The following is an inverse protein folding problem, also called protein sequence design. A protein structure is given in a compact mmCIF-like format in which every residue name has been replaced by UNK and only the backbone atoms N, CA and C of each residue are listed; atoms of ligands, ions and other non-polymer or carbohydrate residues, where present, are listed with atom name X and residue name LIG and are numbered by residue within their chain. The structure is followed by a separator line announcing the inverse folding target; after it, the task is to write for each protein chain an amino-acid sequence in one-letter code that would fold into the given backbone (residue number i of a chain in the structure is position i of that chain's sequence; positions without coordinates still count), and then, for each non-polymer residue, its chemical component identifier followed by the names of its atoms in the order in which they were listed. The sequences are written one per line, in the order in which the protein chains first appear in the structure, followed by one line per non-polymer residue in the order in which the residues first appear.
data_IF_921645493505
#
_entry.id   IF_921645493505
#
_cell.length_a   1.000
_cell.length_b   1.000
_cell.length_c   1.000
_cell.angle_alpha   90.00
_cell.angle_beta   90.00
_cell.angle_gamma   90.00
#
_symmetry.space_group_name_H-M   'P 1'
#
loop_
_entity.id
_entity.type
_entity.pdbx_description
1 polymer ?
#
# COMPACT_ATOMS: atom_id res chain seq x y z
N UNK A 1 24.52 46.60 26.96
CA UNK A 1 25.37 46.02 26.57
C UNK A 1 25.09 44.53 27.14
N UNK A 2 24.01 43.60 26.39
CA UNK A 2 23.77 42.67 25.89
C UNK A 2 23.74 41.91 24.55
N UNK A 3 24.75 41.02 24.80
CA UNK A 3 24.89 40.09 23.40
C UNK A 3 24.20 39.78 23.03
N UNK A 4 23.12 40.01 21.81
CA UNK A 4 22.29 38.91 21.19
C UNK A 4 23.12 37.09 20.93
N UNK A 5 23.67 36.53 21.88
CA UNK A 5 24.09 35.18 21.95
C UNK A 5 23.51 34.42 20.33
N UNK A 6 24.44 34.37 19.18
CA UNK A 6 23.70 33.69 17.67
C UNK A 6 22.95 32.80 18.14
N UNK A 7 21.65 33.35 17.27
CA UNK A 7 21.07 31.47 17.21
C UNK A 7 21.80 31.39 15.83
N UNK A 8 22.59 30.05 16.44
CA UNK A 8 23.14 28.78 15.46
C UNK A 8 22.20 28.54 14.28
N UNK A 9 22.13 29.39 12.98
CA UNK A 9 21.27 28.65 11.62
C UNK A 9 22.07 27.36 11.68
N UNK A 10 20.90 26.14 12.36
CA UNK A 10 21.33 25.07 12.71
C UNK A 10 21.32 24.56 10.92
N UNK A 11 21.79 24.03 10.05
CA UNK A 11 21.78 23.85 8.78
C UNK A 11 20.39 23.00 8.56
N UNK A 12 19.28 23.69 7.67
CA UNK A 12 18.67 23.34 6.95
C UNK A 12 18.92 21.97 5.85
N UNK A 13 20.17 21.11 6.17
CA UNK A 13 20.30 20.24 5.46
C UNK A 13 19.63 18.96 5.55
N UNK A 14 18.88 17.79 4.47
CA UNK A 14 18.62 16.44 5.18
C UNK A 14 19.70 15.86 4.46
N UNK A 15 20.08 14.78 5.16
CA UNK A 15 20.88 13.88 4.33
C UNK A 15 20.43 12.55 4.10
N UNK A 16 21.23 11.81 2.73
CA UNK A 16 20.87 11.16 2.03
C UNK A 16 21.42 9.92 2.45
N UNK A 17 20.62 8.57 2.77
CA UNK A 17 21.37 7.74 3.33
C UNK A 17 22.46 6.93 1.58
N UNK A 18 23.05 6.27 1.81
CA UNK A 18 23.84 5.87 0.72
C UNK A 18 23.15 4.08 -0.06
N UNK A 19 22.42 4.14 1.00
CA UNK A 19 21.22 2.92 0.13
C UNK A 19 20.68 2.97 1.21
N UNK A 20 18.95 2.51 -0.09
CA UNK A 20 17.87 2.73 0.73
C UNK A 20 16.76 0.92 0.35
N UNK A 21 16.93 0.09 1.30
CA UNK A 21 16.41 -1.00 1.18
C UNK A 21 15.05 -1.52 1.29
N UNK A 22 14.44 -2.02 0.79
CA UNK A 22 12.91 -2.74 0.83
C UNK A 22 12.42 -1.61 0.37
N UNK A 23 12.19 -0.86 -0.54
CA UNK A 23 11.26 -0.12 -1.09
C UNK A 23 10.43 -0.51 -2.08
N UNK A 24 9.10 -0.01 -1.72
CA UNK A 24 8.23 -0.98 -2.74
C UNK A 24 8.55 -0.86 -4.16
N UNK A 25 8.49 -1.75 -4.51
CA UNK A 25 8.23 -1.98 -6.04
C UNK A 25 7.42 -1.16 -6.66
N UNK A 26 8.14 0.04 -7.73
CA UNK A 26 6.79 0.81 -8.35
C UNK A 26 7.14 0.94 -9.72
N UNK A 27 7.01 -0.58 -10.79
CA UNK A 27 6.83 -0.48 -12.16
C UNK A 27 8.47 -0.42 -12.62
N UNK A 28 9.96 0.07 -11.60
CA UNK A 28 10.62 0.42 -11.79
C UNK A 28 11.66 -0.85 -12.91
N UNK A 29 12.62 -0.05 -13.69
CA UNK A 29 13.60 -0.66 -14.37
C UNK A 29 15.04 -0.66 -13.67
N UNK A 30 15.75 -1.18 -13.85
CA UNK A 30 17.02 -1.43 -13.15
C UNK A 30 17.87 -0.31 -13.98
N UNK A 31 18.56 0.24 -12.86
CA UNK A 31 19.35 1.49 -13.44
C UNK A 31 18.50 3.04 -13.21
N UNK A 32 16.95 2.86 -13.46
CA UNK A 32 16.35 3.81 -13.41
C UNK A 32 16.76 5.03 -12.16
N UNK A 33 16.44 5.51 -12.44
CA UNK A 33 16.63 7.22 -11.43
C UNK A 33 16.01 7.47 -10.69
N UNK A 34 15.70 7.71 -9.66
CA UNK A 34 15.04 8.06 -8.52
C UNK A 34 15.56 9.80 -7.65
N UNK A 35 14.39 11.21 -8.21
CA UNK A 35 14.32 11.72 -7.22
C UNK A 35 13.83 11.50 -5.75
N UNK A 36 14.75 12.11 -4.63
CA UNK A 36 14.85 11.59 -3.27
C UNK A 36 13.27 12.41 -2.94
N UNK A 37 13.38 14.00 -3.20
CA UNK A 37 12.42 15.17 -2.67
C UNK A 37 11.09 14.22 -3.10
N UNK A 38 10.94 14.29 -4.36
CA UNK A 38 9.46 14.22 -5.22
C UNK A 38 9.13 12.74 -5.45
N UNK A 39 10.14 11.78 -5.07
CA UNK A 39 9.59 10.20 -5.95
C UNK A 39 9.56 10.08 -7.39
N UNK A 40 10.05 11.07 -8.02
CA UNK A 40 9.36 11.32 -9.52
C UNK A 40 10.61 10.10 -10.05
N UNK A 41 10.48 9.73 -10.86
CA UNK A 41 11.19 8.88 -12.09
C UNK A 41 12.18 9.71 -13.01
N UNK A 42 13.35 9.49 -13.04
CA UNK A 42 14.48 10.52 -13.43
C UNK A 42 14.99 9.43 -14.56
N UNK A 43 15.95 10.25 -15.23
CA UNK A 43 16.79 9.65 -16.56
C UNK A 43 17.76 8.35 -15.72
N UNK A 44 18.12 7.63 -16.69
CA UNK A 44 18.83 6.70 -16.58
C UNK A 44 20.40 7.47 -16.36
N UNK A 45 21.16 7.08 -15.32
CA UNK A 45 22.78 7.79 -15.14
C UNK A 45 23.82 6.48 -15.51
N UNK A 46 23.11 5.61 -15.04
CA UNK A 46 24.08 4.12 -14.95
C UNK A 46 24.17 3.00 -15.94
N UNK A 47 25.17 2.61 -16.55
CA UNK A 47 25.43 1.77 -17.53
C UNK A 47 24.01 0.39 -17.16
N UNK A 48 23.62 -0.07 -17.80
CA UNK A 48 22.24 -1.59 -18.21
C UNK A 48 23.01 -2.14 -16.84
N UNK A 49 22.08 -2.63 -16.08
CA UNK A 49 22.04 -3.68 -14.61
C UNK A 49 21.25 -4.58 -15.41
N UNK A 50 21.66 -5.76 -15.00
CA UNK A 50 21.21 -6.97 -14.87
C UNK A 50 21.52 -7.71 -13.67
N UNK A 51 20.01 -7.79 -12.77
CA UNK A 51 20.40 -8.30 -11.13
C UNK A 51 20.16 -9.54 -11.20
N UNK A 52 21.31 -10.50 -10.98
CA UNK A 52 20.75 -11.86 -10.45
C UNK A 52 20.22 -12.24 -9.32
N UNK A 53 18.95 -13.25 -9.34
CA UNK A 53 17.97 -13.43 -8.38
C UNK A 53 19.01 -13.83 -7.18
N UNK A 54 18.57 -13.69 -5.90
CA UNK A 54 19.15 -14.04 -4.65
C UNK A 54 18.76 -15.93 -4.72
N UNK A 55 19.66 -16.35 -4.84
CA UNK A 55 19.96 -17.80 -4.65
C UNK A 55 19.09 -18.57 -3.00
N UNK A 56 19.07 -17.65 -2.51
CA UNK A 56 18.37 -18.09 -0.95
C UNK A 56 17.08 -17.64 -0.93
N UNK A 57 15.89 -18.58 -0.80
CA UNK A 57 14.75 -18.15 -0.41
C UNK A 57 14.52 -18.75 0.84
N UNK A 58 13.30 -17.31 1.46
CA UNK A 58 12.89 -17.67 2.53
C UNK A 58 10.97 -17.60 2.22
N UNK A 59 10.67 -18.48 2.85
CA UNK A 59 9.40 -19.15 2.70
C UNK A 59 8.67 -18.78 3.87
N UNK A 60 7.14 -17.45 4.36
CA UNK A 60 6.50 -17.16 5.27
C UNK A 60 5.33 -17.21 4.92
N UNK A 61 5.04 -18.61 5.75
CA UNK A 61 2.97 -18.11 6.17
C UNK A 61 2.13 -16.88 7.08
N UNK A 62 1.50 -16.02 7.13
CA UNK A 62 1.31 -15.19 7.48
C UNK A 62 -0.18 -15.40 7.45
N UNK A 63 -1.06 -14.69 8.54
CA UNK A 63 -2.41 -14.49 9.05
C UNK A 63 -2.61 -13.29 9.68
N UNK A 64 -3.54 -12.49 8.93
CA UNK A 64 -3.81 -11.11 9.56
C UNK A 64 -5.41 -11.09 9.47
N UNK A 65 -6.00 -10.65 10.99
CA UNK A 65 -7.31 -10.39 10.86
C UNK A 65 -7.44 -9.17 10.49
N UNK A 66 -8.44 -8.28 9.39
CA UNK A 66 -8.87 -6.86 9.81
C UNK A 66 -9.74 -6.81 10.07
N UNK A 67 -10.20 -5.95 11.33
CA UNK A 67 -11.27 -6.12 11.75
C UNK A 67 -11.83 -4.27 11.80
N UNK A 68 -10.69 -3.46 11.70
CA UNK A 68 -10.62 -1.96 12.17
C UNK A 68 -9.86 -1.09 11.15
N UNK A 69 -10.04 0.07 11.14
CA UNK A 69 -9.39 1.00 10.18
C UNK A 69 -7.73 1.37 10.29
N UNK A 70 -7.22 0.85 12.08
CA UNK A 70 -6.36 0.72 12.43
C UNK A 70 -5.68 -0.48 12.16
N UNK A 71 -6.57 -1.47 12.10
CA UNK A 71 -5.67 -2.67 11.65
C UNK A 71 -5.45 -2.77 10.08
N UNK A 72 -6.13 -2.44 9.33
CA UNK A 72 -5.97 -1.47 7.83
C UNK A 72 -5.02 -0.71 7.50
N UNK A 73 -4.77 0.44 8.41
CA UNK A 73 -3.80 1.12 8.39
C UNK A 73 -2.26 0.41 8.20
N UNK A 74 -2.33 -0.32 9.44
CA UNK A 74 -0.99 -0.75 9.86
C UNK A 74 -0.65 -1.69 8.43
N UNK A 75 -1.41 -2.90 8.01
CA UNK A 75 -1.23 -3.44 6.81
C UNK A 75 -1.02 -2.13 5.76
N UNK A 76 -1.73 -1.61 5.55
CA UNK A 76 -1.23 -0.60 4.68
C UNK A 76 0.64 -0.18 4.50
N UNK A 77 0.37 0.54 5.57
CA UNK A 77 1.69 0.97 6.13
C UNK A 77 3.09 -0.13 5.85
N UNK A 78 2.55 -1.62 6.19
CA UNK A 78 3.73 -2.67 6.12
C UNK A 78 4.45 -2.54 4.69
N UNK A 79 2.82 -2.77 3.58
CA UNK A 79 3.01 -2.48 1.78
C UNK A 79 3.88 -1.27 1.38
N UNK A 80 3.14 -0.43 1.74
CA UNK A 80 4.00 1.14 1.17
C UNK A 80 5.13 1.82 1.68
N UNK A 81 5.38 1.09 2.99
CA UNK A 81 6.46 1.75 3.96
C UNK A 81 7.72 1.42 2.84
N UNK A 82 8.15 2.87 2.79
CA UNK A 82 9.71 3.06 1.86
C UNK A 82 10.42 3.99 3.28
N UNK A 83 11.54 4.20 2.71
CA UNK A 83 12.73 4.84 4.14
C UNK A 83 12.54 6.42 3.40
N UNK A 84 12.34 7.10 2.16
CA UNK A 84 12.21 8.59 2.03
C UNK A 84 10.96 8.34 0.80
N UNK A 85 10.63 9.74 0.78
CA UNK A 85 10.00 9.94 -0.57
C UNK A 85 9.65 9.33 -2.04
N UNK A 86 10.55 8.48 -1.93
CA UNK A 86 10.94 7.39 -3.40
C UNK A 86 9.88 6.49 -3.92
N UNK A 87 8.83 6.81 -3.24
CA UNK A 87 7.53 5.84 -3.33
C UNK A 87 6.30 6.07 -3.56
N UNK A 88 6.04 7.37 -4.20
CA UNK A 88 4.68 7.97 -4.86
C UNK A 88 3.91 6.56 -5.51
N UNK A 89 3.99 5.56 -5.58
CA UNK A 89 3.49 4.19 -5.73
C UNK A 89 2.31 4.31 -5.57
N UNK A 90 1.41 4.25 -6.84
CA UNK A 90 0.15 3.89 -6.33
C UNK A 90 0.31 2.14 -6.20
N UNK A 91 -1.29 1.49 -5.18
CA UNK A 91 -0.99 -0.07 -4.73
C UNK A 91 -0.17 -0.89 -5.52
N UNK A 92 0.85 -0.98 -5.58
CA UNK A 92 1.08 -1.61 -6.82
C UNK A 92 0.81 -3.04 -6.79
N UNK A 93 0.99 -3.69 -7.66
CA UNK A 93 0.38 -5.21 -8.24
C UNK A 93 0.26 -6.02 -7.04
N UNK A 94 1.46 -5.92 -5.85
CA UNK A 94 2.14 -6.56 -5.22
C UNK A 94 1.18 -6.35 -3.60
N UNK A 95 -0.09 -5.30 -4.18
CA UNK A 95 -0.86 -4.44 -2.94
C UNK A 95 -1.93 -4.85 -3.52
N UNK A 96 -2.32 -5.22 -4.54
CA UNK A 96 -3.44 -5.48 -5.33
C UNK A 96 -5.24 -6.07 -4.45
N UNK A 97 -4.49 -7.10 -3.68
CA UNK A 97 -5.19 -7.48 -2.54
C UNK A 97 -5.99 -6.74 -1.69
N UNK A 98 -5.47 -5.42 -1.18
CA UNK A 98 -5.94 -4.53 -0.32
C UNK A 98 -7.47 -3.89 -1.03
N UNK A 99 -7.78 -4.14 -1.98
CA UNK A 99 -8.82 -3.38 -2.50
C UNK A 99 -10.05 -4.69 -2.55
N UNK A 100 -9.67 -5.62 -1.72
CA UNK A 100 -10.65 -6.44 -1.51
C UNK A 100 -10.85 -6.74 -0.30
N UNK A 101 -10.39 -5.49 1.12
CA UNK A 101 -10.19 -6.02 2.41
C UNK A 101 -11.58 -4.85 2.71
N UNK A 102 -12.57 -5.75 3.19
CA UNK A 102 -13.69 -4.87 3.97
C UNK A 102 -13.43 -5.19 5.45
N UNK A 103 -14.28 -4.30 6.37
CA UNK A 103 -14.74 -4.41 7.77
C UNK A 103 -15.60 -3.55 8.04
N UNK A 104 -16.13 -3.87 9.18
CA UNK A 104 -17.37 -2.69 9.59
C UNK A 104 -17.57 -3.43 11.08
N UNK A 105 -18.75 -3.04 11.67
CA UNK A 105 -19.46 -3.64 13.03
C UNK A 105 -20.11 -5.39 12.55
N UNK A 106 -20.49 -5.22 11.27
CA UNK A 106 -20.36 -6.55 10.77
C UNK A 106 -19.96 -7.40 9.57
N UNK A 107 -18.53 -7.20 9.89
CA UNK A 107 -18.04 -7.90 8.78
C UNK A 107 -16.39 -7.64 8.99
N UNK A 108 -15.73 -8.48 8.97
CA UNK A 108 -13.93 -8.62 8.95
C UNK A 108 -13.70 -9.07 7.69
N UNK A 109 -12.31 -9.10 7.48
CA UNK A 109 -11.31 -9.36 6.78
C UNK A 109 -10.40 -10.39 7.04
N UNK A 110 -10.23 -11.18 6.89
CA UNK A 110 -8.91 -12.52 7.18
C UNK A 110 -7.87 -12.52 5.39
N UNK A 111 -6.52 -12.25 5.91
CA UNK A 111 -5.77 -12.62 5.06
C UNK A 111 -4.87 -13.74 5.46
N UNK A 112 -4.89 -14.29 4.65
CA UNK A 112 -3.67 -15.36 4.53
C UNK A 112 -2.65 -15.43 3.52
N UNK A 113 -1.62 -15.08 3.97
CA UNK A 113 -0.10 -15.06 2.88
C UNK A 113 0.53 -16.52 2.58
N UNK A 114 0.98 -16.51 1.52
CA UNK A 114 2.10 -17.87 1.34
C UNK A 114 3.12 -16.71 0.23
N UNK A 115 4.61 -16.62 1.30
CA UNK A 115 5.06 -15.27 0.39
C UNK A 115 6.23 -16.18 0.44
N UNK A 116 7.13 -16.19 -1.01
CA UNK A 116 8.26 -17.18 -1.41
C UNK A 116 8.99 -15.62 -2.17
N UNK A 117 9.82 -15.64 -0.62
CA UNK A 117 11.28 -14.42 -1.16
C UNK A 117 12.49 -14.64 -1.27
N UNK A 118 12.97 -13.73 -2.06
CA UNK A 118 14.81 -13.86 -1.61
C UNK A 118 15.05 -13.57 -0.51
N UNK A 119 16.10 -14.13 0.20
CA UNK A 119 16.71 -14.10 1.45
C UNK A 119 17.73 -12.58 1.43
N UNK A 120 17.88 -12.26 0.91
CA UNK A 120 19.23 -11.30 0.35
C UNK A 120 18.93 -10.72 -1.11
N UNK A 121 19.16 -9.40 -1.58
CA UNK A 121 19.23 -8.55 -2.08
C UNK A 121 20.64 -9.17 -3.08
N UNK A 122 19.98 -9.19 -5.11
CA UNK A 122 21.20 -9.71 -5.72
C UNK A 122 22.09 -8.83 -5.92
N UNK A 123 23.40 -9.73 -6.06
CA UNK A 123 24.79 -8.86 -6.00
C UNK A 123 24.84 -8.60 -7.17
N UNK A 124 25.37 -7.22 -7.34
CA UNK A 124 25.90 -6.28 -9.11
C UNK A 124 27.20 -6.04 -8.99
N UNK A 125 27.05 -7.31 -10.35
CA UNK A 125 28.40 -8.09 -10.95
C UNK A 125 27.88 -7.43 -12.24
N UNK A 126 28.85 -6.39 -12.99
CA UNK A 126 29.67 -5.36 -12.40
C UNK A 126 29.33 -4.41 -11.60
N UNK A 127 30.20 -4.29 -11.06
CA UNK A 127 29.62 -2.60 -10.02
C UNK A 127 29.70 -1.62 -11.06
N UNK A 128 28.04 -0.85 -10.50
CA UNK A 128 27.66 0.13 -11.75
C UNK A 128 28.52 0.93 -11.65
N UNK A 129 28.41 1.79 -12.68
CA UNK A 129 29.22 3.02 -13.28
C UNK A 129 28.44 3.71 -13.94
N UNK A 130 28.70 5.05 -13.96
CA UNK A 130 28.21 6.00 -14.67
C UNK A 130 28.19 5.84 -16.51
N UNK A 131 27.01 6.48 -16.82
CA UNK A 131 27.15 6.86 -18.64
C UNK A 131 28.25 7.69 -18.93
N UNK A 132 28.99 7.81 -20.08
CA UNK A 132 29.52 8.61 -20.26
C UNK A 132 28.95 10.38 -19.56
N UNK A 133 27.47 10.56 -20.28
CA UNK A 133 27.39 11.85 -20.16
C UNK A 133 26.91 11.90 -18.90
N UNK A 134 26.78 10.61 -17.85
CA UNK A 134 26.08 11.36 -16.44
C UNK A 134 27.43 10.88 -15.99
N UNK A 135 28.65 10.95 -16.11
CA UNK A 135 29.71 10.86 -15.96
C UNK A 135 30.51 12.40 -15.99
N UNK A 136 30.37 12.83 -17.16
CA UNK A 136 30.85 14.04 -17.61
C UNK A 136 30.23 15.01 -16.86
N UNK A 137 28.23 15.46 -16.60
CA UNK A 137 27.65 15.89 -15.88
C UNK A 137 28.27 16.02 -14.54
N UNK A 138 28.53 14.82 -13.99
CA UNK A 138 28.49 14.78 -12.16
C UNK A 138 30.35 15.43 -12.51
N UNK A 139 31.10 15.39 -13.33
CA UNK A 139 32.21 16.10 -13.08
C UNK A 139 31.84 17.67 -12.99
N UNK A 140 31.53 18.07 -14.11
CA UNK A 140 31.36 19.61 -14.49
C UNK A 140 30.02 20.23 -14.03
N UNK A 141 28.87 19.75 -13.80
CA UNK A 141 27.98 20.37 -12.52
C UNK A 141 27.00 19.01 -12.27
N UNK A 142 27.22 18.63 -10.93
CA UNK A 142 26.99 17.94 -9.68
C UNK A 142 25.27 18.54 -9.45
N UNK A 143 25.14 19.88 -9.40
CA UNK A 143 23.45 20.18 -9.35
C UNK A 143 22.90 19.71 -10.44
N UNK A 144 23.18 19.64 -11.97
CA UNK A 144 22.53 19.63 -12.95
C UNK A 144 22.54 17.86 -13.20
N UNK A 145 23.49 17.21 -13.00
CA UNK A 145 23.67 16.28 -12.95
C UNK A 145 22.22 15.24 -12.30
N UNK A 146 21.82 15.88 -10.40
CA UNK A 146 21.01 15.59 -9.50
C UNK A 146 19.81 15.83 -9.98
N UNK A 147 19.28 17.23 -11.03
CA UNK A 147 18.29 17.49 -11.77
C UNK A 147 17.80 16.90 -12.81
N UNK A 148 18.90 16.00 -13.30
CA UNK A 148 18.66 14.85 -14.59
C UNK A 148 18.26 13.67 -14.13
N UNK A 149 19.45 13.22 -13.49
CA UNK A 149 19.14 11.85 -13.54
C UNK A 149 18.79 11.64 -11.62
N UNK A 150 17.95 12.68 -10.97
CA UNK A 150 17.82 12.32 -9.38
C UNK A 150 18.78 11.91 -8.90
N UNK A 151 18.79 11.21 -7.66
CA UNK A 151 19.79 11.02 -6.09
C UNK A 151 20.00 9.94 -6.03
N UNK A 152 18.76 8.55 -6.48
CA UNK A 152 19.17 7.05 -6.33
C UNK A 152 19.11 6.24 -7.67
N UNK A 153 19.72 5.70 -7.60
CA UNK A 153 19.11 4.37 -8.89
C UNK A 153 18.55 3.20 -8.42
N UNK A 154 17.35 2.68 -9.26
CA UNK A 154 17.26 1.24 -9.19
C UNK A 154 18.00 0.09 -9.41
N UNK A 155 18.92 -0.28 -7.89
CA UNK A 155 20.16 -0.78 -8.23
C UNK A 155 19.83 -2.47 -8.37
N UNK A 156 18.53 -3.03 -7.77
CA UNK A 156 18.26 -4.49 -7.61
C UNK A 156 17.36 -4.48 -6.81
N UNK A 157 16.23 -5.74 -6.85
CA UNK A 157 15.48 -5.81 -6.10
C UNK A 157 15.43 -7.24 -5.16
N UNK A 158 15.04 -7.45 -4.26
CA UNK A 158 14.16 -8.57 -3.90
C UNK A 158 13.43 -9.42 -4.74
N UNK A 159 13.11 -10.27 -5.16
CA UNK A 159 12.32 -10.86 -6.06
C UNK A 159 11.39 -12.30 -5.13
N UNK A 160 10.43 -12.28 -5.67
CA UNK A 160 9.50 -13.49 -4.86
C UNK A 160 8.18 -13.54 -5.56
N UNK A 161 7.54 -14.41 -5.00
CA UNK A 161 6.06 -14.57 -5.30
C UNK A 161 5.21 -14.97 -4.19
N UNK A 162 3.95 -14.25 -4.35
CA UNK A 162 2.95 -14.28 -3.02
C UNK A 162 1.62 -14.43 -3.52
N UNK A 163 1.08 -15.21 -2.95
CA UNK A 163 -0.21 -15.83 -2.83
C UNK A 163 -1.09 -15.13 -1.65
N UNK A 164 -2.25 -14.85 -1.80
CA UNK A 164 -3.01 -14.24 -0.72
C UNK A 164 -4.08 -14.42 -0.36
N UNK A 165 -5.35 -15.48 -0.01
CA UNK A 165 -6.48 -15.55 -0.03
C UNK A 165 -6.91 -14.76 1.27
N UNK A 166 -8.03 -14.24 0.18
CA UNK A 166 -8.53 -13.40 1.19
C UNK A 166 -10.08 -13.49 1.17
N UNK A 167 -10.70 -13.91 2.53
CA UNK A 167 -11.68 -14.29 3.59
C UNK A 167 -12.22 -13.10 3.87
N UNK A 168 -13.72 -12.50 2.95
CA UNK A 168 -14.05 -11.45 3.42
C UNK A 168 -15.83 -12.21 4.06
N UNK A 169 -15.64 -11.97 5.59
CA UNK A 169 -16.86 -13.01 6.68
C UNK A 169 -17.71 -11.39 7.24
N UNK A 170 -18.98 -12.00 6.99
CA UNK A 170 -19.82 -11.29 7.38
C UNK A 170 -20.80 -12.23 7.46
N UNK A 171 -21.40 -10.95 9.11
CA UNK A 171 -22.56 -11.60 9.97
C UNK A 171 -24.55 -10.85 9.70
N UNK A 172 -24.93 -11.23 10.60
CA UNK A 172 -26.39 -10.16 10.52
C UNK A 172 -25.80 -9.26 11.34
N UNK A 173 -25.52 -9.83 12.97
CA UNK A 173 -25.15 -8.89 14.02
C UNK A 173 -24.22 -8.87 14.33
N UNK A 174 -23.76 -7.88 14.95
CA UNK A 174 -21.88 -7.47 15.65
C UNK A 174 -21.97 -9.08 17.00
N UNK A 175 -23.04 -9.03 17.32
CA UNK A 175 -22.40 -10.38 18.84
C UNK A 175 -22.45 -11.73 17.82
N UNK A 176 -22.36 -12.44 16.61
CA UNK A 176 -22.14 -13.06 15.83
C UNK A 176 -20.84 -13.16 15.23
N UNK A 177 -20.48 -11.59 14.82
CA UNK A 177 -19.01 -11.19 14.66
C UNK A 177 -18.33 -11.24 15.14
N UNK A 178 -18.38 -11.10 16.84
CA UNK A 178 -17.17 -10.82 17.76
C UNK A 178 -17.35 -12.41 18.24
N UNK A 179 -18.14 -13.28 17.94
CA UNK A 179 -18.06 -14.59 18.77
C UNK A 179 -17.64 -15.52 17.97
N UNK A 180 -17.17 -15.05 16.66
CA UNK A 180 -16.65 -15.38 15.12
C UNK A 180 -14.91 -15.29 15.31
N UNK A 181 -15.10 -13.99 15.40
CA UNK A 181 -13.80 -13.35 15.30
C UNK A 181 -12.79 -14.13 16.70
N UNK A 182 -13.53 -14.17 17.57
CA UNK A 182 -12.76 -14.80 18.76
C UNK A 182 -12.69 -16.20 18.74
N UNK A 183 -13.24 -17.00 17.80
CA UNK A 183 -13.27 -18.46 17.56
C UNK A 183 -11.93 -18.59 16.09
N UNK A 184 -12.05 -17.65 15.72
CA UNK A 184 -10.63 -17.90 14.22
C UNK A 184 -9.70 -17.42 15.08
N UNK A 185 -9.85 -16.58 16.12
CA UNK A 185 -8.71 -15.81 16.81
C UNK A 185 -7.74 -17.16 17.27
N UNK A 186 -6.37 -17.02 16.20
CA UNK A 186 -5.23 -18.54 16.47
C UNK A 186 -5.16 -19.51 15.52
N UNK A 187 -6.44 -19.48 14.67
CA UNK A 187 -6.30 -20.52 13.84
C UNK A 187 -5.45 -19.77 12.53
N UNK A 188 -4.19 -20.81 12.24
CA UNK A 188 -3.13 -20.38 11.54
C UNK A 188 -2.98 -21.30 10.76
N UNK A 189 -3.84 -22.21 9.93
CA UNK A 189 -3.72 -22.87 9.25
C UNK A 189 -4.59 -22.90 7.95
N UNK A 190 -5.43 -22.10 7.43
CA UNK A 190 -6.27 -21.83 6.89
C UNK A 190 -5.63 -22.44 5.51
N UNK A 191 -5.02 -22.42 5.30
CA UNK A 191 -4.33 -22.59 3.58
C UNK A 191 -4.37 -24.17 3.48
N UNK A 192 -3.86 -25.12 4.28
CA UNK A 192 -4.25 -26.54 4.44
C UNK A 192 -6.29 -26.75 4.38
N UNK A 193 -5.83 -28.18 3.92
CA UNK A 193 -7.43 -28.75 3.42
C UNK A 193 -7.73 -29.19 4.85
N UNK A 194 -7.66 -29.86 6.03
CA UNK A 194 -8.33 -29.60 7.07
C UNK A 194 -8.52 -27.85 7.61
N UNK A 195 -7.34 -27.14 7.38
CA UNK A 195 -7.80 -25.95 8.10
C UNK A 195 -8.78 -24.97 7.54
N UNK A 196 -8.81 -25.51 6.43
CA UNK A 196 -9.89 -24.56 5.51
C UNK A 196 -11.04 -25.09 5.68
N UNK A 197 -11.68 -26.86 5.97
CA UNK A 197 -12.67 -27.40 6.42
C UNK A 197 -13.06 -27.31 7.47
N UNK A 198 -12.38 -27.14 8.92
CA UNK A 198 -12.65 -26.40 10.38
C UNK A 198 -12.86 -25.16 10.15
N UNK A 199 -12.59 -24.09 9.11
CA UNK A 199 -12.68 -22.67 9.05
C UNK A 199 -13.97 -22.72 8.28
N UNK A 200 -14.48 -23.27 7.42
CA UNK A 200 -15.92 -23.35 7.06
C UNK A 200 -16.90 -24.00 7.69
N UNK A 201 -16.37 -24.95 8.46
CA UNK A 201 -17.13 -25.32 9.49
C UNK A 201 -17.86 -24.69 10.82
N UNK A 202 -16.58 -23.67 11.18
CA UNK A 202 -16.86 -23.27 12.11
C UNK A 202 -17.55 -21.55 11.46
N UNK A 203 -17.36 -20.92 10.30
CA UNK A 203 -18.16 -20.22 9.35
C UNK A 203 -19.75 -20.52 8.88
N UNK A 204 -19.85 -21.64 9.20
CA UNK A 204 -21.21 -22.49 9.38
C UNK A 204 -22.00 -22.34 10.66
N UNK A 205 -21.24 -22.83 11.62
CA UNK A 205 -21.84 -22.77 12.88
C UNK A 205 -22.28 -21.71 13.54
N UNK A 206 -21.56 -20.67 13.04
CA UNK A 206 -21.53 -19.24 13.80
C UNK A 206 -22.49 -18.18 12.42
N UNK A 207 -23.19 -18.43 11.72
CA UNK A 207 -23.94 -17.73 10.46
C UNK A 207 -23.75 -16.99 9.86
N UNK A 208 -22.14 -17.38 9.90
CA UNK A 208 -21.23 -16.54 8.60
C UNK A 208 -20.79 -16.61 7.45
N UNK A 209 -21.46 -15.67 6.63
CA UNK A 209 -21.16 -15.71 4.98
C UNK A 209 -20.31 -15.20 4.90
N UNK A 210 -19.24 -15.99 3.93
CA UNK A 210 -17.54 -15.82 3.86
C UNK A 210 -17.77 -15.33 2.08
N UNK A 211 -17.27 -14.68 1.79
CA UNK A 211 -16.42 -14.70 0.18
C UNK A 211 -15.11 -14.92 0.34
N UNK A 212 -14.74 -15.61 -0.69
CA UNK A 212 -13.29 -15.88 -1.00
C UNK A 212 -12.89 -14.97 -2.20
N UNK A 213 -11.43 -14.22 -2.20
CA UNK A 213 -10.67 -13.76 -3.32
C UNK A 213 -9.45 -14.22 -3.39
N UNK A 214 -8.97 -14.36 -4.32
CA UNK A 214 -7.59 -15.21 -4.30
C UNK A 214 -6.20 -14.11 -5.09
N UNK A 215 -5.36 -13.40 -4.42
CA UNK A 215 -4.54 -12.70 -5.40
C UNK A 215 -3.10 -13.53 -5.84
N UNK A 216 -2.53 -13.89 -6.79
CA UNK A 216 -1.48 -14.17 -6.84
C UNK A 216 -0.45 -13.39 -7.75
N UNK A 217 0.72 -13.69 -7.36
CA UNK A 217 1.78 -12.86 -7.65
C UNK A 217 3.11 -13.49 -8.41
N UNK A 218 3.92 -13.47 -9.15
CA UNK A 218 4.60 -13.91 -9.23
C UNK A 218 5.03 -15.19 -9.88
N UNK A 219 3.95 -16.01 -10.69
CA UNK A 219 3.56 -16.73 -11.02
C UNK A 219 3.74 -17.18 -12.82
N UNK A 220 4.04 -18.02 -13.60
CA UNK A 220 3.97 -18.71 -15.08
C UNK A 220 2.47 -19.11 -14.90
N UNK A 221 1.80 -18.59 -16.00
CA UNK A 221 0.72 -19.73 -17.10
C UNK A 221 -0.51 -19.43 -15.94
N UNK A 222 -1.50 -19.39 -16.39
CA UNK A 222 -2.90 -19.34 -16.07
C UNK A 222 -3.55 -20.14 -15.05
N UNK A 223 -3.87 -19.26 -13.48
CA UNK A 223 -4.84 -20.42 -12.66
C UNK A 223 -5.33 -21.13 -12.96
N UNK A 224 -5.59 -22.46 -12.16
CA UNK A 224 -6.72 -23.19 -12.51
C UNK A 224 -8.06 -22.67 -12.51
N UNK A 225 -9.50 -22.84 -13.49
CA UNK A 225 -10.29 -21.73 -13.57
C UNK A 225 -11.42 -23.01 -12.04
N UNK A 226 -10.67 -23.09 -10.74
CA UNK A 226 -11.66 -23.35 -9.90
C UNK A 226 -12.19 -22.01 -9.20
N UNK A 227 -13.63 -22.05 -8.55
CA UNK A 227 -14.62 -20.79 -7.69
C UNK A 227 -13.37 -20.61 -6.72
N UNK A 228 -13.33 -19.42 -6.14
CA UNK A 228 -12.67 -18.98 -5.50
C UNK A 228 -13.72 -19.14 -3.85
N UNK A 229 -13.72 -20.22 -3.34
CA UNK A 229 -13.96 -20.67 -2.04
C UNK A 229 -12.85 -21.06 -1.30
N UNK A 230 -13.52 -21.32 -0.22
CA UNK A 230 -12.39 -22.16 1.21
C UNK A 230 -11.99 -23.11 0.89
N UNK A 231 -12.62 -24.36 0.15
CA UNK A 231 -11.91 -25.37 -0.46
C UNK A 231 -11.20 -25.46 -1.72
N UNK A 232 -10.97 -24.21 -2.33
CA UNK A 232 -10.32 -24.70 -3.72
C UNK A 232 -8.97 -23.97 -3.11
N UNK A 233 -8.66 -23.40 -2.32
CA UNK A 233 -7.61 -22.75 -1.57
C UNK A 233 -6.19 -23.48 -1.99
N UNK A 234 -6.36 -24.88 -0.68
CA UNK A 234 -5.30 -25.89 -0.94
C UNK A 234 -4.87 -25.89 -2.89
N UNK A 235 -5.77 -26.26 -3.41
CA UNK A 235 -5.83 -26.00 -4.51
C UNK A 235 -4.70 -25.45 -5.50
N UNK A 236 -5.31 -24.12 -5.15
CA UNK A 236 -4.40 -23.15 -5.65
C UNK A 236 -3.48 -22.86 -5.15
N UNK A 237 -3.13 -22.91 -3.93
CA UNK A 237 -1.58 -22.85 -3.43
C UNK A 237 -0.60 -23.77 -3.86
N UNK A 238 -1.40 -25.25 -3.99
CA UNK A 238 -0.84 -26.39 -4.88
C UNK A 238 -0.19 -25.65 -6.20
N UNK A 239 -1.10 -24.98 -6.64
CA UNK A 239 -0.83 -24.65 -8.21
C UNK A 239 0.41 -23.84 -8.36
N UNK A 240 -0.13 -22.93 -7.23
CA UNK A 240 0.90 -21.43 -7.02
C UNK A 240 2.49 -21.98 -6.30
N UNK A 241 2.53 -22.69 -5.59
CA UNK A 241 3.79 -23.64 -5.60
C UNK A 241 4.79 -24.19 -6.73
N UNK A 242 3.60 -24.72 -7.66
CA UNK A 242 4.02 -25.68 -8.30
C UNK A 242 4.97 -24.71 -10.00
N UNK A 243 4.13 -23.41 -9.96
CA UNK A 243 3.95 -22.65 -10.95
C UNK A 243 4.94 -21.01 -10.48
N UNK A 244 5.62 -20.75 -9.65
CA UNK A 244 6.54 -19.88 -8.99
C UNK A 244 7.35 -19.33 -10.09
N UNK A 245 7.34 -17.73 -10.68
CA UNK A 245 8.08 -17.31 -11.44
C UNK A 245 8.13 -15.70 -10.85
N UNK A 246 9.27 -15.90 -10.02
CA UNK A 246 9.57 -14.59 -8.83
C UNK A 246 9.49 -13.33 -9.73
N UNK A 247 8.97 -12.20 -9.14
CA UNK A 247 9.09 -11.01 -9.97
C UNK A 247 9.59 -9.65 -8.83
N UNK A 248 10.40 -8.82 -9.70
CA UNK A 248 10.57 -7.79 -7.98
C UNK A 248 9.73 -7.83 -7.03
N UNK A 249 10.03 -7.55 -5.84
CA UNK A 249 8.60 -7.11 -4.85
C UNK A 249 9.25 -5.77 -3.98
N UNK A 250 10.29 -5.73 -3.75
CA UNK A 250 11.13 -4.88 -3.17
C UNK A 250 12.24 -4.52 -3.97
N UNK A 251 12.33 -2.76 -4.13
CA UNK A 251 13.85 -2.41 -4.67
C UNK A 251 14.43 -1.73 -3.35
N UNK A 252 16.27 -2.19 -4.36
CA UNK A 252 17.12 -1.85 -3.27
C UNK A 252 17.49 -0.27 -4.35
N UNK A 253 17.61 0.98 -3.99
CA UNK A 253 17.82 2.11 -4.23
C UNK A 253 19.33 2.38 -3.87
N UNK A 254 20.29 2.67 -4.79
CA UNK A 254 21.58 2.80 -4.14
C UNK A 254 21.78 4.51 -4.69
N UNK A 255 22.14 5.65 -3.71
CA UNK A 255 23.06 6.85 -3.97
C UNK A 255 23.68 7.18 -4.78
N UNK A 256 23.78 8.16 -5.59
CA UNK A 256 24.71 8.11 -6.67
C UNK A 256 26.62 8.72 -6.19
N UNK A 257 26.04 9.08 -5.25
CA UNK A 257 27.65 9.43 -4.38
C UNK A 257 28.20 7.91 -3.91
N UNK A 258 27.98 6.64 -3.70
CA UNK A 258 28.18 5.44 -4.04
C UNK A 258 28.84 5.13 -5.16
N UNK A 259 29.30 5.75 -6.16
CA UNK A 259 29.97 5.50 -7.44
C UNK A 259 30.57 6.50 -7.62
N UNK A 260 29.99 7.91 -7.28
CA UNK A 260 30.72 9.16 -7.18
C UNK A 260 30.87 10.39 -6.24
N UNK A 261 31.50 10.67 -4.78
CA UNK A 261 31.81 10.73 -3.93
C UNK A 261 31.82 12.28 -4.17
N UNK A 262 32.17 13.22 -5.50
CA UNK A 262 31.62 14.58 -5.93
C UNK A 262 30.07 14.64 -5.66
N UNK A 263 29.16 13.57 -6.29
CA UNK A 263 27.72 13.99 -6.46
C UNK A 263 26.68 14.24 -4.51
N UNK A 264 26.83 14.93 -4.24
CA UNK A 264 26.30 15.74 -2.77
C UNK A 264 25.43 14.29 -2.29
N UNK A 265 25.23 13.55 -0.83
CA UNK A 265 24.37 12.98 -0.37
C UNK A 265 23.69 14.06 0.06
N UNK A 266 23.13 15.17 0.06
CA UNK A 266 22.72 15.80 1.07
C UNK A 266 21.30 16.70 0.17
N UNK A 267 20.55 17.24 0.58
CA UNK A 267 19.30 18.03 0.30
C UNK A 267 19.37 19.16 1.07
N UNK A 268 19.12 20.74 0.25
CA UNK A 268 18.96 21.83 1.09
C UNK A 268 17.56 21.70 1.67
N UNK A 269 17.14 20.53 2.61
CA UNK A 269 15.62 20.92 2.85
C UNK A 269 15.63 20.50 4.24
N UNK A 270 15.08 21.64 4.91
CA UNK A 270 15.38 20.96 6.75
C UNK A 270 14.49 19.60 6.60
N UNK A 271 15.05 18.81 7.34
CA UNK A 271 14.59 17.01 8.17
C UNK A 271 13.10 17.15 8.28
N UNK A 272 12.37 18.44 8.90
CA UNK A 272 11.29 17.81 9.83
C UNK A 272 10.08 18.07 8.29
N UNK A 273 10.82 19.11 7.53
CA UNK A 273 9.75 19.35 6.40
C UNK A 273 9.92 17.96 5.40
N UNK A 274 10.93 17.59 5.37
CA UNK A 274 11.29 16.23 5.07
C UNK A 274 10.29 14.99 4.57
N UNK A 275 10.58 14.73 6.51
CA UNK A 275 9.74 13.97 7.19
C UNK A 275 8.26 14.35 7.18
N UNK A 276 7.59 15.40 6.92
CA UNK A 276 6.40 15.74 6.85
C UNK A 276 5.53 15.40 6.05
N UNK A 277 6.72 15.69 4.46
CA UNK A 277 6.25 15.14 3.13
C UNK A 277 5.72 13.83 2.77
N UNK A 278 6.64 13.18 3.98
CA UNK A 278 6.71 11.50 3.42
C UNK A 278 5.06 10.95 3.89
N UNK A 279 5.05 11.49 4.86
CA UNK A 279 3.97 11.38 5.74
C UNK A 279 2.95 12.01 5.20
N UNK A 280 2.43 12.72 4.49
CA UNK A 280 1.42 13.41 4.02
C UNK A 280 1.24 12.35 2.63
N UNK A 281 2.51 12.09 1.92
CA UNK A 281 2.55 11.21 0.74
C UNK A 281 1.76 9.75 0.89
N UNK A 282 1.78 9.52 1.61
CA UNK A 282 1.77 8.00 2.69
C UNK A 282 0.86 8.17 2.91
N UNK A 283 0.04 9.33 3.47
CA UNK A 283 -1.86 9.22 4.11
C UNK A 283 -2.27 9.51 2.56
N UNK A 284 -2.16 10.48 1.91
CA UNK A 284 -2.56 10.31 0.43
C UNK A 284 -3.00 8.95 0.09
N UNK A 285 -1.92 8.02 -0.07
CA UNK A 285 -1.93 6.73 -0.86
C UNK A 285 -2.99 6.08 -0.03
N UNK A 286 -2.97 6.01 1.17
CA UNK A 286 -3.88 4.93 2.30
C UNK A 286 -5.47 5.67 2.08
N UNK A 287 -5.32 6.69 1.43
CA UNK A 287 -6.69 7.12 1.48
C UNK A 287 -7.25 6.56 -0.35
N UNK A 288 -6.20 6.89 -1.06
CA UNK A 288 -6.69 6.96 -2.51
C UNK A 288 -7.09 5.08 -2.08
N UNK A 289 -6.04 4.01 -1.60
CA UNK A 289 -6.72 2.53 -1.36
C UNK A 289 -8.02 2.42 -0.81
N UNK A 290 -8.07 3.43 -0.21
CA UNK A 290 -9.45 3.17 0.67
C UNK A 290 -10.57 3.29 -0.10
N UNK A 291 -10.64 4.67 -0.90
CA UNK A 291 -11.49 4.87 -2.24
C UNK A 291 -11.63 3.91 -3.21
N UNK A 292 -10.82 3.15 -3.82
CA UNK A 292 -10.89 2.11 -4.32
C UNK A 292 -10.99 0.81 -4.45
N UNK A 293 -11.06 0.76 -2.66
CA UNK A 293 -12.20 -0.28 -2.40
C UNK A 293 -13.55 -0.15 -2.14
N UNK A 294 -14.28 1.03 -2.41
CA UNK A 294 -15.57 1.68 -2.15
C UNK A 294 -16.27 1.09 -3.15
N UNK A 295 -17.42 -0.08 -3.55
CA UNK A 295 -18.35 -0.43 -4.25
C UNK A 295 -18.57 0.80 -5.06
N UNK A 296 -18.66 0.92 -6.87
CA UNK A 296 -18.83 1.72 -7.69
C UNK A 296 -20.02 2.50 -7.72
N UNK A 297 -21.01 2.44 -7.04
CA UNK A 297 -22.53 2.86 -7.06
C UNK A 297 -22.18 4.45 -6.13
N UNK A 298 -21.49 4.66 -5.39
CA UNK A 298 -20.90 5.15 -4.44
C UNK A 298 -19.76 6.23 -5.00
N UNK A 299 -19.07 5.80 -5.83
CA UNK A 299 -18.12 6.50 -6.65
C UNK A 299 -18.80 7.39 -7.77
N UNK A 300 -20.39 7.64 -8.04
CA UNK A 300 -20.62 8.36 -9.26
C UNK A 300 -21.74 9.52 -8.62
N UNK A 301 -21.94 9.75 -7.59
CA UNK A 301 -22.61 10.53 -7.10
C UNK A 301 -22.10 11.82 -7.48
N UNK A 302 -22.38 13.25 -7.97
CA UNK A 302 -21.86 13.92 -7.82
C UNK A 302 -22.22 15.03 -6.48
N UNK A 303 -21.08 15.50 -5.64
CA UNK A 303 -21.19 15.77 -4.63
C UNK A 303 -21.01 17.68 -4.49
N UNK A 304 -21.75 18.19 -4.37
CA UNK A 304 -21.06 19.66 -4.94
C UNK A 304 -20.35 20.44 -3.72
N UNK A 305 -18.99 20.10 -3.69
CA UNK A 305 -18.19 20.66 -2.79
C UNK A 305 -17.76 22.39 -3.24
N UNK A 306 -18.54 22.85 -2.10
CA UNK A 306 -18.12 24.30 -2.33
C UNK A 306 -17.94 25.10 -1.01
N UNK A 307 -17.55 25.95 -0.77
CA UNK A 307 -16.51 27.09 -1.43
C UNK A 307 -15.19 26.88 -1.28
N UNK A 308 -14.41 27.36 -2.10
CA UNK A 308 -12.98 27.42 -2.33
C UNK A 308 -12.24 28.12 -1.17
N UNK A 309 -11.24 27.22 -0.21
CA UNK A 309 -10.19 28.36 0.65
C UNK A 309 -9.22 28.45 -0.48
N UNK A 310 -9.54 30.18 -1.35
CA UNK A 310 -8.33 30.42 -1.57
C UNK A 310 -6.96 30.65 -0.17
N UNK A 311 -5.63 30.13 -1.10
CA UNK A 311 -4.84 30.35 -0.73
C UNK A 311 -4.23 28.81 0.00
N UNK A 312 -3.74 28.00 -0.70
CA UNK A 312 -3.29 26.47 0.37
C UNK A 312 -1.75 26.95 0.44
N UNK A 313 -1.46 27.98 1.65
CA UNK A 313 -0.15 28.10 1.82
C UNK A 313 0.65 27.49 2.53
N UNK A 314 0.07 26.67 3.55
CA UNK A 314 1.11 25.76 4.72
C UNK A 314 0.43 23.79 4.70
N UNK A 315 1.68 23.46 4.69
CA UNK A 315 1.11 22.13 5.09
C UNK A 315 -0.58 21.59 6.19
N UNK A 316 -0.66 22.54 6.97
CA UNK A 316 -2.01 22.71 7.90
C UNK A 316 -3.37 22.89 7.25
N UNK A 317 -2.91 23.21 6.21
CA UNK A 317 -4.43 23.87 5.31
C UNK A 317 -5.15 22.50 4.37
N UNK A 318 -3.62 21.91 3.83
CA UNK A 318 -3.88 20.63 3.31
C UNK A 318 -4.31 19.74 3.80
N UNK A 319 -4.26 19.30 5.42
CA UNK A 319 -4.30 18.58 6.41
C UNK A 319 -5.62 18.75 6.74
N UNK A 320 -6.51 19.90 6.83
CA UNK A 320 -7.33 20.08 7.19
C UNK A 320 -8.43 19.93 6.29
N UNK A 321 -8.03 20.79 4.64
CA UNK A 321 -8.60 20.47 3.41
C UNK A 321 -9.24 18.44 3.42
N UNK A 322 -8.01 18.00 3.69
CA UNK A 322 -8.37 16.51 3.49
C UNK A 322 -8.88 16.04 4.62
N UNK A 323 -8.98 16.29 5.87
CA UNK A 323 -9.78 16.11 6.55
C UNK A 323 -11.37 16.30 6.70
N UNK A 324 -11.22 16.97 5.97
CA UNK A 324 -12.82 17.44 5.88
C UNK A 324 -13.71 17.37 4.40
N UNK A 325 -12.58 17.02 3.67
CA UNK A 325 -13.17 15.91 2.59
C UNK A 325 -13.54 14.84 2.86
N UNK A 326 -12.52 13.95 3.77
CA UNK A 326 -12.35 12.76 3.92
C UNK A 326 -13.11 12.71 4.84
N UNK A 327 -13.34 13.25 6.12
CA UNK A 327 -14.60 12.86 7.15
C UNK A 327 -15.82 12.79 7.07
N UNK A 328 -16.41 13.83 5.79
CA UNK A 328 -17.59 13.61 5.17
C UNK A 328 -17.96 12.12 3.77
N UNK A 329 -16.52 11.50 3.71
CA UNK A 329 -17.17 10.68 2.90
C UNK A 329 -16.80 9.71 3.95
N UNK A 330 -16.17 9.14 5.04
CA UNK A 330 -15.86 7.67 6.04
C UNK A 330 -17.69 8.01 7.06
N UNK A 331 -17.73 9.32 7.56
CA UNK A 331 -18.99 9.09 8.26
C UNK A 331 -19.86 9.03 7.80
N UNK A 332 -20.10 8.95 5.84
CA UNK A 332 -21.34 8.85 5.40
C UNK A 332 -21.54 7.05 5.20
N UNK A 333 -20.42 6.75 5.13
CA UNK A 333 -19.84 5.45 4.21
C UNK A 333 -20.26 4.24 5.72
N UNK A 334 -20.00 4.91 7.30
CA UNK A 334 -19.88 3.63 8.18
C UNK A 334 -20.99 3.63 9.06
N UNK A 335 -22.24 4.56 8.28
CA UNK A 335 -23.33 4.86 9.26
C UNK A 335 -24.27 5.08 8.31
N UNK A 336 -25.16 3.55 7.93
CA UNK A 336 -26.17 3.44 7.85
C UNK A 336 -26.91 1.92 8.30
N UNK A 337 -27.11 1.43 9.67
CA UNK A 337 -28.00 0.90 10.36
C UNK A 337 -29.48 0.80 9.95
N UNK A 338 -29.59 2.22 9.53
CA UNK A 338 -31.12 2.77 9.99
C UNK A 338 -32.00 2.92 8.44
N UNK A 339 -31.46 3.13 7.28
CA UNK A 339 -32.19 3.59 6.19
C UNK A 339 -33.07 2.03 5.86
N UNK A 340 -32.97 0.79 6.22
CA UNK A 340 -33.91 -0.22 5.80
C UNK A 340 -35.12 -0.51 6.80
N UNK A 341 -35.03 0.49 8.27
CA UNK A 341 -35.71 0.43 9.12
C UNK A 341 -36.64 1.53 8.96
N UNK A 342 -36.45 2.93 8.64
CA UNK A 342 -37.16 3.84 7.83
C UNK A 342 -37.74 3.85 6.70
N UNK A 343 -37.43 2.93 6.03
CA UNK A 343 -38.59 3.00 4.55
C UNK A 343 -39.60 1.85 4.99
N UNK A 344 -39.19 1.00 5.55
CA UNK A 344 -40.11 0.30 6.16
C UNK A 344 -41.65 0.70 7.04
N UNK A 345 -41.15 1.79 8.03
CA UNK A 345 -41.89 2.86 8.40
C UNK A 345 -42.61 4.04 8.24
N UNK A 346 -42.50 4.36 6.95
CA UNK A 346 -42.88 5.60 5.82
C UNK A 346 -43.99 4.54 4.87
N UNK A 347 -43.59 3.59 4.70
CA UNK A 347 -45.06 2.70 3.72
C UNK A 347 -46.06 2.59 3.88
N UNK A 348 -46.17 2.53 5.66
CA UNK A 348 -46.98 2.15 6.24
C UNK A 348 -48.50 3.11 6.81
N UNK A 349 -47.68 4.21 6.47
CA UNK A 349 -48.47 5.68 7.29
C UNK A 349 -49.13 6.55 5.72
N UNK A 350 -48.54 6.04 4.81
CA UNK A 350 -49.31 6.79 3.46
C UNK A 350 -50.45 6.62 2.68
N UNK A 351 -51.19 5.38 3.35
CA UNK A 351 -52.50 5.05 2.99
C UNK A 351 -53.11 5.39 3.89
N UNK A 352 -53.85 6.42 4.04
CA UNK A 352 -55.04 7.03 4.47
C UNK A 352 -55.06 8.71 4.13
N UNK A 353 -55.72 9.10 2.60
CA UNK A 353 -56.90 10.11 2.60
C UNK A 353 -56.08 11.04 1.85
N UNK A 354 -56.84 11.96 1.25
CA UNK A 354 -56.62 13.17 0.29
C UNK A 354 -57.29 14.04 0.89
N UNK A 355 -56.67 15.59 0.35
CA UNK A 355 -56.67 17.41 0.46
C UNK A 355 -57.78 17.44 0.67
N UNK A 356 -58.82 18.37 0.94
CA UNK A 356 -59.82 19.31 0.73
C UNK A 356 -59.07 20.79 1.44
N UNK A 357 -59.48 21.99 0.79
CA UNK A 357 -59.21 22.98 0.79
C UNK A 357 -59.70 24.04 2.46
N UNK A 358 -58.87 25.00 2.67
CA UNK A 358 -58.69 26.29 1.67
C UNK A 358 -57.57 26.92 2.17
#
# INVERSE_FOLDING_TARGET
MWSKRGEKSESLVTNLAGTLNDQPWNDYSFGLGINAESGAFAVQAVSPITPEPGRAKNTVQKYEVIATADDYSRLFKAEAQGEYNVGAASASASASYLSNVTYSETSLTILAFYDVTDADYASLSPAPAFTPQASELASSNPAGFRDTYGDYFVATAKFGSRFVATYTCSTTTTTELQTFKAAVAGKKDILSASGAAEFESLASSSDVHVKVAVTMNGTSGKAPPVGADANSIPTLLTWFTENLQPVPRRARLIHYSQIDNRIPNTLPLNPDNFAKVKTIAFQLQELESLTSAIPGYYSTQPYSLTPPVQGINTVADTQQYLTNQYSARIGTLLYEPDAASQLRRRCKNSQLSPPLAH
#
